data_IF_364375173135
#
_entry.id   IF_364375173135
#
_cell.length_a   1.000
_cell.length_b   1.000
_cell.length_c   1.000
_cell.angle_alpha   90.00
_cell.angle_beta   90.00
_cell.angle_gamma   90.00
#
_symmetry.space_group_name_H-M   'P 1'
#
loop_
_entity.id
_entity.type
_entity.pdbx_description
1 polymer ?
#
# COMPACT_ATOMS: atom_id res chain seq x y z
N UNK A 1 53.79 17.97 22.22
CA UNK A 1 53.58 17.83 20.69
C UNK A 1 52.13 16.70 20.51
N UNK A 2 50.92 17.02 21.55
CA UNK A 2 50.26 15.29 21.39
C UNK A 2 49.89 14.87 20.43
N UNK A 3 50.04 13.72 19.95
CA UNK A 3 49.33 12.41 18.88
C UNK A 3 48.37 12.12 19.21
N UNK A 4 47.31 12.89 19.03
CA UNK A 4 45.76 12.30 18.90
C UNK A 4 45.32 11.84 17.73
N UNK A 5 46.38 10.42 17.68
CA UNK A 5 45.25 9.31 16.90
C UNK A 5 44.24 8.58 18.04
N UNK A 6 42.86 9.38 17.71
CA UNK A 6 42.06 9.72 18.13
C UNK A 6 40.63 8.52 17.56
N UNK A 7 40.84 7.10 17.55
CA UNK A 7 40.12 6.31 17.24
C UNK A 7 38.45 6.76 16.86
N UNK A 8 39.06 6.95 15.32
CA UNK A 8 37.13 7.09 14.35
C UNK A 8 36.36 5.84 14.55
N UNK A 9 36.30 5.41 15.94
CA UNK A 9 35.27 4.36 15.88
C UNK A 9 34.04 4.22 14.84
N UNK A 10 34.20 3.29 14.21
CA UNK A 10 32.98 3.19 12.61
C UNK A 10 31.69 3.39 13.70
N UNK A 11 30.84 4.52 13.30
CA UNK A 11 29.70 4.58 13.35
C UNK A 11 28.69 3.90 13.00
N UNK A 12 27.46 3.35 14.19
CA UNK A 12 26.70 2.73 13.30
C UNK A 12 26.33 3.12 12.50
N UNK A 13 26.66 2.22 10.96
CA UNK A 13 25.31 2.87 9.99
C UNK A 13 23.87 3.41 9.93
N UNK A 14 23.51 4.17 10.21
CA UNK A 14 21.72 4.62 10.45
C UNK A 14 21.06 4.02 9.28
N UNK A 15 19.81 3.91 9.93
CA UNK A 15 18.85 2.79 9.07
C UNK A 15 18.80 3.23 7.59
N UNK A 16 19.19 2.32 6.96
CA UNK A 16 19.25 2.39 5.36
C UNK A 16 17.91 2.93 5.21
N UNK A 17 17.65 3.83 4.32
CA UNK A 17 16.47 3.95 3.85
C UNK A 17 15.62 2.54 3.17
N UNK A 18 14.95 2.51 3.68
CA UNK A 18 14.47 0.74 2.74
C UNK A 18 13.92 1.83 1.69
N UNK A 19 14.12 1.10 0.30
CA UNK A 19 14.34 1.73 -1.11
C UNK A 19 12.44 1.73 -0.59
N UNK A 20 12.27 3.16 -1.87
CA UNK A 20 11.02 3.43 -1.86
C UNK A 20 10.23 2.52 -1.90
N UNK A 21 9.37 1.58 -1.29
CA UNK A 21 8.33 0.39 -1.56
C UNK A 21 7.18 1.18 -1.89
N UNK A 22 6.76 0.15 -3.27
CA UNK A 22 5.74 0.84 -4.63
C UNK A 22 4.55 0.47 -3.10
N UNK A 23 3.76 1.85 -3.02
CA UNK A 23 2.26 1.43 -2.17
C UNK A 23 1.06 1.72 -3.20
N UNK A 24 0.00 0.72 -3.09
CA UNK A 24 -1.42 0.68 -3.26
C UNK A 24 -2.58 0.62 -2.68
N UNK A 25 -3.27 2.02 -2.50
CA UNK A 25 -4.57 2.21 -1.88
C UNK A 25 -5.76 1.28 -2.24
N UNK A 26 -6.39 0.75 -1.63
CA UNK A 26 -7.03 -0.61 -2.16
C UNK A 26 -8.70 -0.14 -1.25
N UNK A 27 -9.75 -0.30 -2.30
CA UNK A 27 -11.17 -0.42 -1.68
C UNK A 27 -12.18 -0.96 -2.38
N UNK A 28 -13.12 -1.24 -1.87
CA UNK A 28 -14.26 -2.02 -2.38
C UNK A 28 -15.07 -0.84 -3.09
N UNK A 29 -15.62 -1.53 -3.85
CA UNK A 29 -16.66 -0.59 -5.03
C UNK A 29 -17.83 -1.59 -5.54
N UNK A 30 -18.72 -0.84 -5.88
CA UNK A 30 -19.74 -2.18 -6.83
C UNK A 30 -19.52 -2.47 -8.08
N UNK A 31 -18.29 -2.57 -8.66
CA UNK A 31 -17.63 -3.22 -10.05
C UNK A 31 -16.51 -4.74 -9.03
N UNK A 32 -16.73 -4.43 -8.01
CA UNK A 32 -15.30 -5.24 -7.28
C UNK A 32 -14.36 -4.67 -6.55
N UNK A 33 -13.10 -4.43 -6.50
CA UNK A 33 -12.16 -3.74 -6.20
C UNK A 33 -11.54 -2.20 -7.00
N UNK A 34 -11.51 -1.15 -5.71
CA UNK A 34 -10.83 -0.11 -6.62
C UNK A 34 -9.17 -0.03 -6.60
N UNK A 35 -8.01 0.08 -7.21
CA UNK A 35 -6.61 -0.18 -7.19
C UNK A 35 -6.35 1.18 -7.07
N UNK A 36 -5.71 2.18 -6.80
CA UNK A 36 -5.08 3.47 -6.83
C UNK A 36 -3.38 3.14 -6.70
N UNK A 37 -2.98 3.59 -7.29
CA UNK A 37 -1.23 3.56 -7.23
C UNK A 37 -1.11 4.64 -7.55
N UNK A 38 0.80 5.13 -7.51
CA UNK A 38 1.41 5.88 -7.97
C UNK A 38 2.40 5.58 -9.54
N UNK A 39 1.51 5.63 -10.40
CA UNK A 39 2.15 5.01 -11.83
C UNK A 39 3.65 5.25 -11.74
N UNK A 40 4.32 3.96 -12.38
CA UNK A 40 6.04 4.24 -12.34
C UNK A 40 6.46 5.43 -13.07
N UNK A 41 7.38 5.89 -12.39
CA UNK A 41 8.02 7.05 -12.95
C UNK A 41 9.12 6.64 -14.16
N UNK A 42 9.00 7.12 -15.42
CA UNK A 42 9.18 7.06 -16.52
C UNK A 42 10.78 8.01 -16.25
N UNK A 43 10.83 8.64 -15.49
CA UNK A 43 11.86 9.45 -14.88
C UNK A 43 11.93 10.19 -13.96
N UNK A 44 13.13 10.74 -13.30
CA UNK A 44 13.45 11.40 -12.38
C UNK A 44 12.46 12.75 -12.54
N UNK A 45 12.46 13.25 -13.36
CA UNK A 45 12.00 15.13 -13.65
C UNK A 45 10.01 14.72 -13.89
N UNK A 46 9.76 13.54 -14.04
CA UNK A 46 8.00 13.36 -14.43
C UNK A 46 7.11 13.09 -13.37
N UNK A 47 6.30 13.75 -13.31
CA UNK A 47 5.49 13.71 -11.77
C UNK A 47 4.81 12.12 -12.26
N UNK A 48 4.73 11.59 -11.13
CA UNK A 48 3.92 10.04 -10.65
C UNK A 48 2.15 10.57 -10.83
N UNK A 49 1.73 9.89 -12.66
CA UNK A 49 0.40 10.41 -12.62
C UNK A 49 -0.36 9.17 -11.65
N UNK A 50 -1.52 9.59 -11.27
CA UNK A 50 -2.20 8.54 -10.39
C UNK A 50 -2.55 7.40 -11.60
N UNK A 51 -2.39 6.03 -11.18
CA UNK A 51 -3.57 5.12 -12.47
C UNK A 51 -4.57 4.42 -11.41
N UNK A 52 -5.51 4.28 -11.86
CA UNK A 52 -6.41 3.74 -11.05
C UNK A 52 -7.50 2.81 -11.69
N UNK A 53 -7.54 1.40 -11.47
CA UNK A 53 -8.24 0.21 -12.45
C UNK A 53 -9.47 -0.32 -10.95
N UNK A 54 -10.30 -0.73 -11.72
CA UNK A 54 -11.20 -1.49 -11.27
C UNK A 54 -10.92 -3.45 -10.96
N UNK A 55 -11.24 -3.60 -10.85
CA UNK A 55 -10.87 -5.41 -10.03
C UNK A 55 -11.89 -6.50 -9.73
N UNK A 56 -12.88 -7.20 -10.65
CA UNK A 56 -14.01 -8.12 -9.89
C UNK A 56 -13.69 -8.49 -8.54
N UNK A 57 -12.17 -9.32 -8.72
CA UNK A 57 -11.81 -10.18 -7.23
C UNK A 57 -11.06 -9.58 -6.99
N UNK A 58 -10.47 -9.70 -5.48
CA UNK A 58 -9.37 -9.05 -4.80
C UNK A 58 -8.36 -9.85 -5.20
N UNK A 59 -8.20 -11.37 -5.23
CA UNK A 59 -7.37 -12.14 -5.93
C UNK A 59 -7.02 -11.59 -7.07
N UNK A 60 -7.49 -11.27 -8.36
CA UNK A 60 -6.98 -10.61 -9.54
C UNK A 60 -6.53 -9.04 -8.92
N UNK A 61 -6.89 -8.20 -8.22
CA UNK A 61 -5.74 -7.29 -7.67
C UNK A 61 -4.77 -7.44 -7.68
N UNK A 62 -4.58 -8.44 -6.30
CA UNK A 62 -3.39 -8.69 -6.32
C UNK A 62 -2.03 -9.20 -6.96
N UNK A 63 -2.95 -10.20 -8.07
CA UNK A 63 -1.99 -10.62 -9.24
C UNK A 63 -1.69 -9.44 -10.08
N UNK A 64 -2.20 -8.35 -10.08
CA UNK A 64 -1.90 -6.96 -10.66
C UNK A 64 -0.76 -6.42 -10.27
N UNK A 65 -0.47 -6.73 -8.88
CA UNK A 65 1.22 -6.01 -8.03
C UNK A 65 2.15 -6.65 -8.06
N UNK A 66 3.27 -5.59 -7.85
CA UNK A 66 4.87 -6.28 -7.89
C UNK A 66 4.32 -6.92 -6.38
N UNK A 67 5.03 -8.54 -6.22
CA UNK A 67 5.33 -8.86 -4.89
C UNK A 67 5.98 -8.57 -3.78
N UNK A 68 6.19 -6.97 -3.89
CA UNK A 68 6.65 -6.57 -2.78
C UNK A 68 6.22 -5.09 -2.32
N UNK A 69 4.79 -5.10 -3.43
CA UNK A 69 3.87 -3.89 -3.00
C UNK A 69 3.16 -3.83 -2.01
N UNK A 70 3.05 -2.43 -1.10
CA UNK A 70 2.69 -3.02 0.47
C UNK A 70 1.09 -2.09 -0.05
N UNK A 71 -0.03 -2.89 0.03
CA UNK A 71 -1.16 -2.68 0.06
C UNK A 71 -1.62 -2.29 1.28
N UNK A 72 -2.40 -0.53 1.55
CA UNK A 72 -3.55 -0.47 2.14
C UNK A 72 -4.78 -0.13 1.57
N UNK A 73 -5.40 -1.15 2.55
CA UNK A 73 -6.94 -1.42 2.71
C UNK A 73 -8.00 -0.22 3.27
N UNK A 74 -8.87 0.04 3.29
CA UNK A 74 -9.14 0.99 4.06
C UNK A 74 -11.05 0.38 4.36
N UNK A 75 -10.97 -0.64 4.60
CA UNK A 75 -11.63 -1.74 5.15
C UNK A 75 -11.86 -2.81 5.74
N UNK A 76 -12.95 -2.98 7.00
CA UNK A 76 -12.98 -4.08 7.46
C UNK A 76 -12.62 -5.30 6.76
N UNK A 77 -11.34 -5.81 7.17
CA UNK A 77 -11.41 -7.36 6.28
C UNK A 77 -12.27 -8.15 6.64
N UNK A 78 -12.93 -8.94 5.90
CA UNK A 78 -14.07 -9.73 6.42
C UNK A 78 -15.80 -8.97 6.61
N UNK A 79 -16.23 -8.57 5.96
CA UNK A 79 -17.51 -7.74 5.67
C UNK A 79 -18.33 -9.33 5.93
N UNK A 80 -19.23 -9.40 6.65
CA UNK A 80 -19.82 -10.68 7.05
C UNK A 80 -20.93 -11.08 5.53
N UNK A 81 -21.23 -12.52 5.14
CA UNK A 81 -21.66 -12.82 3.55
C UNK A 81 -23.22 -12.40 3.72
N UNK A 82 -23.39 -11.88 4.87
CA UNK A 82 -24.71 -11.30 5.23
C UNK A 82 -25.00 -10.23 5.82
N UNK A 83 -25.95 -9.30 5.51
CA UNK A 83 -26.31 -8.66 6.80
C UNK A 83 -26.51 -9.36 7.83
N UNK A 84 -26.10 -8.95 9.06
CA UNK A 84 -26.62 -9.59 10.44
C UNK A 84 -27.07 -8.44 11.23
N UNK A 85 -28.18 -8.84 12.43
CA UNK A 85 -28.32 -7.34 13.22
C UNK A 85 -27.47 -7.13 14.11
N UNK A 86 -27.26 -5.86 14.31
CA UNK A 86 -25.81 -5.53 15.35
C UNK A 86 -24.79 -5.28 14.38
N UNK A 87 -24.47 -5.61 12.79
CA UNK A 87 -23.45 -5.26 12.16
C UNK A 87 -23.08 -4.34 12.13
N UNK A 88 -21.90 -3.68 11.25
CA UNK A 88 -21.59 -2.39 11.35
C UNK A 88 -22.52 -1.77 10.09
N UNK A 89 -22.77 -0.36 10.43
CA UNK A 89 -23.21 0.36 9.37
C UNK A 89 -22.58 -0.10 7.95
N UNK A 90 -21.53 0.26 7.34
CA UNK A 90 -20.94 -0.10 6.64
C UNK A 90 -21.28 -1.21 5.93
N UNK A 91 -21.02 -2.77 6.53
CA UNK A 91 -21.57 -4.30 6.21
C UNK A 91 -22.94 -4.28 5.84
N UNK A 92 -24.07 -3.56 6.55
CA UNK A 92 -25.43 -3.42 5.94
C UNK A 92 -25.38 -2.82 4.69
N UNK A 93 -24.46 -1.49 4.33
CA UNK A 93 -25.06 -1.27 3.32
C UNK A 93 -24.00 -1.62 1.92
N UNK A 94 -22.95 -2.35 2.31
CA UNK A 94 -22.24 -3.14 1.22
C UNK A 94 -23.40 -4.29 0.93
N UNK A 95 -24.49 -4.64 1.47
CA UNK A 95 -25.04 -5.91 0.76
C UNK A 95 -26.59 -5.40 0.96
N UNK A 96 -26.71 -4.15 0.60
CA UNK A 96 -28.73 -3.73 -0.05
C UNK A 96 -28.19 -3.94 -1.66
#
# INVERSE_FOLDING_TARGET
MHDARDAQARRPRGPTRRGAVDLAGVDGCPGGWVLARAGSPRSRFTPRAMEATVHARFSELLRALPADCVVALDMPVGLLDAPAPGGRGCDRAARR
#
